data_IF_769236002355
#
_entry.id   IF_769236002355
#
_cell.length_a   1.000
_cell.length_b   1.000
_cell.length_c   1.000
_cell.angle_alpha   90.00
_cell.angle_beta   90.00
_cell.angle_gamma   90.00
#
_symmetry.space_group_name_H-M   'P 1'
#
loop_
_entity.id
_entity.type
_entity.pdbx_description
1 polymer ?
#
# COMPACT_ATOMS: atom_id res chain seq x y z
N UNK A 1 -20.84 -12.94 -16.91
CA UNK A 1 -20.17 -12.25 -16.38
C UNK A 1 -20.16 -12.06 -14.80
N UNK A 2 -19.63 -12.04 -13.69
CA UNK A 2 -19.99 -11.73 -12.53
C UNK A 2 -20.28 -10.35 -12.08
N UNK A 3 -20.67 -9.51 -12.81
CA UNK A 3 -20.81 -8.20 -12.32
C UNK A 3 -20.33 -7.33 -11.37
N UNK A 4 -19.59 -8.16 -10.46
CA UNK A 4 -19.30 -7.50 -8.95
C UNK A 4 -17.35 -8.03 -9.27
N UNK A 5 -16.85 -8.45 -9.76
CA UNK A 5 -15.24 -8.34 -9.83
C UNK A 5 -14.94 -7.98 -11.01
N UNK A 6 -14.06 -6.37 -11.16
CA UNK A 6 -13.25 -6.09 -12.08
C UNK A 6 -11.69 -7.27 -12.56
N UNK A 7 -12.01 -7.35 -13.57
CA UNK A 7 -10.90 -8.36 -14.36
C UNK A 7 -9.87 -7.28 -15.44
N UNK A 8 -10.24 -6.18 -15.48
CA UNK A 8 -9.55 -5.11 -16.49
C UNK A 8 -8.16 -5.16 -14.95
N UNK A 9 -6.98 -5.06 -15.89
CA UNK A 9 -5.57 -5.15 -14.96
C UNK A 9 -5.55 -3.27 -15.31
N UNK A 10 -5.05 -2.76 -14.13
CA UNK A 10 -4.58 -1.55 -14.07
C UNK A 10 -3.20 -0.95 -15.22
N UNK A 11 -3.00 -2.10 -15.54
CA UNK A 11 -1.83 -1.82 -16.64
C UNK A 11 -2.40 -1.53 -18.04
N UNK A 12 -3.57 -1.81 -17.96
CA UNK A 12 -4.05 -1.70 -19.64
C UNK A 12 -4.37 -2.99 -19.88
N UNK A 13 -4.44 -3.88 -21.09
CA UNK A 13 -4.62 -5.32 -21.41
C UNK A 13 -3.77 -5.97 -21.28
N UNK A 14 -4.06 -6.81 -20.75
CA UNK A 14 -3.41 -8.42 -20.84
C UNK A 14 -4.21 -9.41 -22.40
N UNK A 15 -2.98 -10.20 -22.42
CA UNK A 15 -3.67 -11.29 -23.54
C UNK A 15 -4.17 -12.57 -22.69
N UNK A 16 -5.33 -13.03 -23.75
CA UNK A 16 -5.97 -14.39 -22.93
C UNK A 16 -5.22 -15.36 -24.54
N UNK A 17 -4.91 -16.48 -23.97
CA UNK A 17 -4.87 -17.52 -24.28
C UNK A 17 -5.35 -18.84 -23.85
N UNK A 18 -6.05 -19.94 -24.64
CA UNK A 18 -7.03 -21.15 -24.72
C UNK A 18 -8.25 -20.64 -23.12
N UNK A 19 -8.59 -19.25 -23.31
CA UNK A 19 -9.52 -18.77 -22.42
C UNK A 19 -9.23 -18.49 -20.89
N UNK A 20 -7.31 -18.63 -20.71
CA UNK A 20 -7.04 -17.93 -19.52
C UNK A 20 -6.00 -16.91 -19.93
N UNK A 21 -6.28 -15.91 -18.81
CA UNK A 21 -5.08 -14.92 -18.81
C UNK A 21 -3.85 -14.96 -18.94
N UNK A 22 -2.63 -14.31 -19.61
CA UNK A 22 -1.24 -14.25 -19.61
C UNK A 22 -1.09 -12.90 -18.74
N UNK A 23 0.17 -13.26 -17.78
CA UNK A 23 0.63 -12.31 -17.04
C UNK A 23 1.37 -11.36 -17.74
N UNK A 24 1.08 -10.31 -17.61
CA UNK A 24 1.61 -9.26 -18.63
C UNK A 24 3.12 -8.68 -18.54
N UNK A 25 4.03 -9.29 -17.26
CA UNK A 25 5.37 -9.19 -17.24
C UNK A 25 6.03 -10.09 -17.65
N UNK A 26 5.16 -11.62 -18.19
CA UNK A 26 5.89 -12.77 -18.81
C UNK A 26 5.59 -14.37 -18.29
N UNK A 27 6.50 -14.97 -18.33
CA UNK A 27 6.14 -15.81 -17.83
C UNK A 27 7.15 -16.56 -16.54
N UNK A 28 6.04 -16.75 -15.65
CA UNK A 28 6.92 -17.26 -14.11
C UNK A 28 6.83 -18.53 -13.48
N UNK A 29 6.67 -19.60 -15.08
CA UNK A 29 6.99 -20.42 -14.52
C UNK A 29 6.05 -21.85 -14.02
N UNK A 30 5.24 -21.03 -14.06
CA UNK A 30 4.10 -22.16 -13.42
C UNK A 30 2.35 -21.53 -13.75
N UNK A 31 2.32 -22.40 -14.24
CA UNK A 31 0.46 -22.58 -14.48
C UNK A 31 -0.78 -22.31 -13.66
N UNK A 32 -2.04 -21.93 -14.32
CA UNK A 32 -3.16 -21.88 -13.13
C UNK A 32 -3.11 -20.65 -12.04
N UNK A 33 -3.80 -20.83 -11.30
CA UNK A 33 -4.48 -19.73 -9.96
C UNK A 33 -3.47 -19.83 -9.46
N UNK A 34 -2.57 -20.72 -8.92
CA UNK A 34 -1.62 -21.04 -7.91
C UNK A 34 -2.53 -20.74 -6.38
N UNK A 35 -2.34 -19.96 -5.57
CA UNK A 35 -2.86 -19.50 -4.10
C UNK A 35 -3.99 -18.52 -4.41
N UNK A 36 -3.87 -17.44 -5.78
CA UNK A 36 -4.95 -16.47 -5.80
C UNK A 36 -6.13 -16.62 -5.94
N UNK A 37 -7.15 -15.76 -6.10
CA UNK A 37 -8.44 -16.10 -5.76
C UNK A 37 -8.85 -15.92 -6.76
N UNK A 38 -8.49 -15.47 -7.77
CA UNK A 38 -8.83 -14.80 -9.62
C UNK A 38 -7.83 -15.20 -10.50
N UNK A 39 -8.33 -15.92 -11.63
CA UNK A 39 -7.41 -15.61 -12.98
C UNK A 39 -7.32 -14.25 -13.38
N UNK A 40 -6.38 -13.94 -13.53
CA UNK A 40 -5.86 -12.39 -14.17
C UNK A 40 -5.15 -11.48 -13.07
N UNK A 41 -5.60 -10.08 -13.25
CA UNK A 41 -5.43 -9.32 -11.80
C UNK A 41 -6.31 -9.70 -10.72
N UNK A 42 -5.54 -9.60 -9.41
CA UNK A 42 -5.80 -9.90 -8.65
C UNK A 42 -5.32 -8.03 -7.54
N UNK A 43 -6.44 -7.13 -7.28
CA UNK A 43 -6.27 -6.24 -6.81
C UNK A 43 -6.20 -6.06 -5.24
N UNK A 44 -5.03 -5.47 -4.82
CA UNK A 44 -4.88 -5.36 -3.41
C UNK A 44 -4.85 -3.87 -3.03
N UNK A 45 -5.41 -3.25 -1.84
CA UNK A 45 -5.55 -2.18 -1.74
C UNK A 45 -4.36 -2.07 -0.33
N UNK A 46 -3.12 -0.76 -0.05
CA UNK A 46 -3.02 -0.72 0.73
C UNK A 46 -3.15 0.30 1.32
N UNK A 47 -3.16 0.69 2.20
CA UNK A 47 -4.00 2.12 3.20
C UNK A 47 -3.01 2.43 3.99
N UNK A 48 -2.68 3.52 3.98
CA UNK A 48 -1.78 4.70 5.21
C UNK A 48 -2.68 5.89 5.31
N UNK A 49 -3.49 5.41 6.59
CA UNK A 49 -3.96 6.53 7.10
C UNK A 49 -3.10 7.29 8.39
N UNK A 50 -2.70 8.59 8.36
CA UNK A 50 -1.91 9.42 9.62
C UNK A 50 -2.80 10.22 10.53
N UNK A 51 -2.97 10.46 11.71
CA UNK A 51 -3.18 10.80 12.24
C UNK A 51 -2.62 11.30 13.88
N UNK A 52 -2.73 12.86 14.49
CA UNK A 52 -2.39 13.58 15.28
C UNK A 52 -1.61 14.52 15.06
N UNK A 53 -1.22 15.35 16.12
CA UNK A 53 -0.53 16.67 16.14
C UNK A 53 0.99 17.07 16.81
N UNK A 54 1.80 17.60 15.95
CA UNK A 54 3.30 17.61 16.80
C UNK A 54 4.03 15.74 16.40
N UNK A 55 4.81 15.63 17.62
CA UNK A 55 5.57 14.24 17.37
C UNK A 55 4.58 13.23 17.55
N UNK A 56 3.78 12.88 17.55
CA UNK A 56 2.67 11.89 17.86
C UNK A 56 1.66 11.38 16.49
N UNK A 57 2.48 10.83 16.05
CA UNK A 57 2.09 10.41 14.54
C UNK A 57 1.09 8.85 14.98
N UNK A 58 0.17 8.79 15.07
CA UNK A 58 -0.55 7.92 14.86
C UNK A 58 -1.04 6.84 13.58
N UNK A 59 -0.12 5.90 13.39
CA UNK A 59 -1.18 4.75 11.84
C UNK A 59 -2.40 4.10 12.33
N UNK A 60 -3.00 3.83 11.33
CA UNK A 60 -4.23 3.33 11.21
C UNK A 60 -3.70 2.00 11.16
N UNK A 61 -3.67 0.83 11.98
CA UNK A 61 -2.78 -0.74 11.74
C UNK A 61 -3.86 -1.63 11.99
N UNK A 62 -3.63 -2.68 11.17
CA UNK A 62 -4.23 -4.41 11.40
C UNK A 62 -3.82 -4.95 12.74
N UNK A 63 -2.60 -4.71 13.54
CA UNK A 63 -2.28 -5.53 14.50
C UNK A 63 -2.13 -4.44 15.66
N UNK A 64 -2.22 -4.98 17.00
CA UNK A 64 -2.39 -4.27 18.23
C UNK A 64 -0.74 -3.77 18.02
N UNK A 65 -0.50 -2.80 19.55
CA UNK A 65 0.34 -2.47 19.92
C UNK A 65 1.67 -3.71 20.44
N UNK A 66 1.24 -4.32 21.02
CA UNK A 66 2.04 -5.51 21.23
C UNK A 66 2.65 -6.83 19.72
N UNK A 67 2.10 -6.42 18.73
CA UNK A 67 2.30 -7.17 17.44
C UNK A 67 2.84 -6.34 16.82
N UNK A 68 3.17 -7.29 15.31
CA UNK A 68 4.45 -6.61 14.65
C UNK A 68 3.63 -5.72 13.83
N UNK A 69 4.35 -4.59 13.51
CA UNK A 69 3.73 -2.95 13.02
C UNK A 69 3.32 -4.07 11.58
N UNK A 70 2.12 -3.11 11.51
CA UNK A 70 1.06 -3.60 9.88
C UNK A 70 0.40 -2.61 9.19
N UNK A 71 0.32 -2.47 8.54
CA UNK A 71 -0.89 -1.48 7.48
C UNK A 71 -2.15 -2.22 6.84
N UNK A 72 -2.84 -1.96 6.94
CA UNK A 72 -4.50 -2.22 6.37
C UNK A 72 -4.03 -2.29 4.97
N UNK A 73 -3.97 -3.97 4.58
CA UNK A 73 -3.95 -4.49 3.08
C UNK A 73 -5.33 -5.72 2.87
N UNK A 74 -5.45 -5.08 1.92
CA UNK A 74 -6.77 -6.28 1.84
C UNK A 74 -6.89 -6.59 0.05
N UNK A 75 -7.14 -7.60 -0.70
CA UNK A 75 -8.20 -7.94 -1.58
C UNK A 75 -9.79 -6.91 -1.85
N UNK A 76 -9.46 -6.38 -2.76
CA UNK A 76 -10.44 -5.38 -3.68
C UNK A 76 -11.36 -6.33 -4.70
N UNK A 77 -12.61 -6.33 -5.20
CA UNK A 77 -13.03 -6.70 -6.29
C UNK A 77 -13.11 -5.42 -7.06
N UNK A 78 -13.37 -4.40 -6.54
CA UNK A 78 -13.19 -3.32 -7.72
C UNK A 78 -12.62 -2.22 -7.22
N UNK A 79 -11.50 -1.80 -8.03
CA UNK A 79 -10.54 -1.06 -8.05
C UNK A 79 -10.75 0.84 -8.35
N UNK A 80 -11.80 0.77 -8.61
CA UNK A 80 -12.55 2.07 -8.43
C UNK A 80 -12.21 3.29 -7.35
N UNK A 81 -12.70 4.50 -6.92
CA UNK A 81 -12.57 5.24 -6.38
C UNK A 81 -13.71 5.03 -5.20
N UNK A 82 -15.15 4.51 -5.59
CA UNK A 82 -16.28 4.24 -4.70
C UNK A 82 -15.66 2.86 -4.18
N UNK A 83 -14.87 1.92 -4.97
CA UNK A 83 -14.63 0.47 -4.53
C UNK A 83 -13.64 0.25 -3.44
N UNK A 84 -12.63 1.37 -3.67
CA UNK A 84 -11.88 1.69 -2.57
C UNK A 84 -12.76 2.28 -1.25
N UNK A 85 -13.12 3.34 -1.62
CA UNK A 85 -14.04 4.10 -0.73
C UNK A 85 -15.04 3.09 0.15
N UNK A 86 -15.47 1.87 -0.22
CA UNK A 86 -16.57 1.40 0.11
C UNK A 86 -15.74 0.43 1.09
N UNK A 87 -14.59 -0.60 0.80
CA UNK A 87 -13.62 -1.06 1.30
C UNK A 87 -13.28 -0.77 2.52
N UNK A 88 -12.69 0.69 2.83
CA UNK A 88 -12.12 0.94 3.95
C UNK A 88 -13.46 1.95 4.46
N UNK A 89 -14.59 1.99 4.24
CA UNK A 89 -15.89 1.92 5.19
C UNK A 89 -15.87 0.46 5.44
N UNK A 90 -16.21 -0.27 5.14
CA UNK A 90 -16.80 -1.48 5.24
C UNK A 90 -15.25 -2.55 6.33
N UNK A 91 -14.22 -1.69 6.23
CA UNK A 91 -13.05 -2.37 7.59
C UNK A 91 -13.57 -1.43 8.94
N UNK A 92 -13.36 -0.36 8.34
CA UNK A 92 -13.85 0.57 9.94
C UNK A 92 -14.84 0.36 10.37
N UNK A 93 -16.56 0.47 9.44
CA UNK A 93 -17.01 -0.39 10.17
C UNK A 93 -16.96 -1.55 11.11
N UNK A 94 -16.44 -2.86 10.86
CA UNK A 94 -16.25 -3.81 11.14
C UNK A 94 -15.31 -4.02 12.84
N UNK A 95 -14.51 -2.73 12.57
CA UNK A 95 -13.45 -2.41 13.46
C UNK A 95 -14.33 -1.98 15.08
N UNK A 96 -16.03 -1.48 14.32
CA UNK A 96 -16.51 -0.98 15.80
C UNK A 96 -16.46 0.06 16.08
N UNK A 97 -16.08 1.33 15.75
CA UNK A 97 -15.82 2.58 16.72
C UNK A 97 -16.52 2.56 17.99
N UNK A 98 -15.82 2.99 18.95
CA UNK A 98 -16.47 3.04 20.09
C UNK A 98 -16.93 4.43 20.58
N UNK A 99 -16.84 5.56 19.95
CA UNK A 99 -17.61 6.91 19.83
C UNK A 99 -18.53 7.51 19.25
N UNK A 100 -19.57 6.28 19.12
CA UNK A 100 -20.59 6.54 18.72
C UNK A 100 -21.09 7.03 17.47
N UNK A 101 -20.28 7.08 16.34
CA UNK A 101 -20.37 7.17 15.11
C UNK A 101 -21.13 6.62 13.95
N UNK A 102 -22.30 6.64 13.51
CA UNK A 102 -22.93 5.76 13.00
C UNK A 102 -22.41 5.52 11.36
N UNK A 103 -23.08 4.80 10.57
CA UNK A 103 -22.57 4.21 9.06
C UNK A 103 -22.47 5.20 8.71
N UNK A 104 -23.62 6.44 8.16
CA UNK A 104 -23.63 7.10 7.51
C UNK A 104 -22.52 8.18 7.97
N UNK A 105 -22.31 8.53 9.15
CA UNK A 105 -21.12 9.68 9.27
C UNK A 105 -20.14 8.91 9.45
N UNK A 106 -19.65 7.93 9.27
CA UNK A 106 -18.18 6.83 9.08
C UNK A 106 -18.18 7.25 7.42
N UNK A 107 -19.58 6.96 6.27
CA UNK A 107 -19.15 7.24 5.15
C UNK A 107 -18.66 8.38 5.12
N UNK A 108 -19.60 9.42 5.76
CA UNK A 108 -18.81 10.93 4.95
C UNK A 108 -17.44 11.07 5.81
N UNK A 109 -16.93 10.57 6.54
CA UNK A 109 -15.89 10.60 6.81
C UNK A 109 -14.64 10.21 5.52
N UNK A 110 -15.28 9.10 5.29
CA UNK A 110 -14.39 8.11 4.45
C UNK A 110 -13.89 9.22 3.10
N UNK A 111 -15.25 9.44 2.35
CA UNK A 111 -15.52 10.54 1.65
C UNK A 111 -14.71 11.88 1.44
N UNK A 112 -14.60 12.23 2.64
CA UNK A 112 -14.19 12.95 2.81
C UNK A 112 -12.49 13.11 2.90
N UNK A 113 -12.09 12.21 3.34
CA UNK A 113 -10.50 11.36 3.68
C UNK A 113 -9.94 11.44 2.21
N UNK A 114 -11.04 10.42 1.06
CA UNK A 114 -10.60 10.37 -0.32
C UNK A 114 -10.56 11.40 -1.31
N UNK A 115 -11.29 12.44 -0.85
CA UNK A 115 -10.79 13.78 -1.47
C UNK A 115 -9.48 14.23 -1.62
N UNK A 116 -8.41 14.21 -0.87
CA UNK A 116 -7.05 14.18 -0.67
C UNK A 116 -6.16 13.36 -0.52
N UNK A 117 -6.64 12.29 -0.71
CA UNK A 117 -6.10 11.12 -0.47
C UNK A 117 -4.98 11.22 -1.88
N UNK A 118 -3.93 10.73 -1.51
CA UNK A 118 -2.95 10.33 -2.49
C UNK A 118 -2.23 9.01 -2.80
N UNK A 119 -2.42 8.77 -4.30
CA UNK A 119 -2.13 7.64 -4.99
C UNK A 119 -0.48 7.43 -4.43
N UNK A 120 0.11 6.46 -3.77
CA UNK A 120 1.54 5.86 -3.93
C UNK A 120 2.35 5.08 -4.54
N UNK A 121 0.91 3.89 -4.99
CA UNK A 121 1.12 3.36 -5.89
C UNK A 121 0.09 3.02 -6.46
N UNK A 122 -0.52 2.13 -7.59
CA UNK A 122 -0.90 2.12 -8.53
C UNK A 122 -0.35 0.58 -9.56
N UNK A 123 -1.20 -0.54 -9.55
CA UNK A 123 -0.75 -1.23 -10.74
C UNK A 123 -0.02 -2.84 -10.36
N UNK A 124 0.60 -2.93 -11.58
CA UNK A 124 1.46 -4.98 -11.21
C UNK A 124 2.29 -4.78 -9.74
N UNK A 125 2.15 -5.58 -8.71
CA UNK A 125 3.14 -6.06 -7.39
C UNK A 125 3.28 -7.46 -8.05
N UNK A 126 4.80 -7.60 -8.28
CA UNK A 126 5.54 -9.45 -7.93
C UNK A 126 5.29 -9.19 -6.87
N UNK A 127 5.25 -10.75 -6.78
CA UNK A 127 4.66 -11.24 -5.90
C UNK A 127 4.74 -12.79 -5.66
N UNK A 128 5.53 -13.82 -4.82
CA UNK A 128 5.63 -15.14 -4.77
C UNK A 128 4.37 -15.83 -5.38
N UNK A 129 3.22 -15.67 -4.99
CA UNK A 129 1.85 -16.71 -5.69
C UNK A 129 1.51 -16.14 -7.22
N UNK A 130 2.04 -14.82 -7.57
CA UNK A 130 2.25 -14.41 -9.38
C UNK A 130 2.26 -15.96 -10.03
N UNK A 131 1.70 -16.43 -11.05
CA UNK A 131 1.31 -17.35 -12.11
C UNK A 131 1.66 -16.46 -13.70
N UNK A 132 1.81 -17.54 -14.48
CA UNK A 132 1.19 -17.65 -15.62
C UNK A 132 -0.31 -17.06 -16.00
N UNK A 133 -1.07 -17.53 -15.13
CA UNK A 133 -2.18 -17.21 -15.44
C UNK A 133 -2.74 -15.89 -14.13
N UNK A 134 -2.53 -15.82 -13.48
CA UNK A 134 -3.28 -14.58 -12.13
C UNK A 134 -1.74 -13.77 -11.24
N UNK A 135 -2.07 -12.81 -11.10
CA UNK A 135 -1.08 -12.34 -10.53
C UNK A 135 -1.58 -11.18 -9.57
N UNK A 136 -0.91 -10.33 -8.88
CA UNK A 136 -1.26 -8.87 -8.08
C UNK A 136 -0.96 -7.98 -8.26
N UNK A 137 -1.89 -6.98 -8.35
CA UNK A 137 -1.98 -5.44 -8.64
C UNK A 137 -2.25 -5.00 -7.33
N UNK A 138 -1.59 -3.79 -7.01
CA UNK A 138 -1.19 -3.00 -5.88
C UNK A 138 -1.88 -1.97 -5.74
N UNK A 139 -3.13 -1.10 -5.65
CA UNK A 139 -3.22 0.15 -5.06
C UNK A 139 -2.95 0.55 -3.66
N UNK A 140 -1.87 1.48 -3.54
CA UNK A 140 -1.52 2.03 -2.03
C UNK A 140 -2.11 3.67 -2.09
N UNK A 141 -2.86 4.16 -1.15
CA UNK A 141 -3.44 5.40 -1.09
C UNK A 141 -2.74 6.00 0.00
N UNK A 142 -2.20 6.84 0.83
CA UNK A 142 -2.11 7.57 1.72
C UNK A 142 -3.17 8.91 1.92
N UNK A 143 -3.64 8.72 3.30
CA UNK A 143 -4.60 9.84 4.01
C UNK A 143 -3.58 9.92 4.84
N UNK A 144 -3.56 11.83 4.83
CA UNK A 144 -3.28 12.43 6.11
C UNK A 144 -4.31 13.12 6.74
N UNK A 145 -4.44 13.12 7.97
CA UNK A 145 -5.47 13.87 8.95
C UNK A 145 -4.86 14.23 10.23
N UNK A 146 -3.84 15.52 10.03
CA UNK A 146 -2.92 16.13 11.26
C UNK A 146 -3.98 16.34 12.38
N UNK A 147 -5.08 17.01 11.72
CA UNK A 147 -6.13 17.74 12.85
C UNK A 147 -7.56 16.74 13.38
N UNK A 148 -7.15 15.61 12.96
CA UNK A 148 -8.22 14.78 13.28
C UNK A 148 -9.97 15.29 12.60
N UNK A 149 -9.78 16.05 11.34
CA UNK A 149 -10.48 16.16 10.85
C UNK A 149 -11.79 15.13 9.93
N UNK A 150 -11.17 13.91 9.82
CA UNK A 150 -12.18 13.12 8.93
C UNK A 150 -11.93 11.20 9.67
N UNK A 151 -11.17 10.63 9.48
CA UNK A 151 -10.88 8.91 9.78
C UNK A 151 -10.08 9.38 11.10
N UNK A 152 -9.10 10.70 11.67
CA UNK A 152 -8.89 10.77 12.70
C UNK A 152 -9.64 11.09 13.88
N UNK A 153 -11.01 11.18 13.39
CA UNK A 153 -12.37 11.18 14.96
C UNK A 153 -12.64 10.27 15.30
N UNK A 154 -12.11 8.91 14.31
CA UNK A 154 -12.84 7.77 15.41
C UNK A 154 -11.92 7.09 16.21
N UNK A 155 -12.32 6.50 17.52
CA UNK A 155 -12.08 5.82 18.04
C UNK A 155 -12.37 4.06 18.19
N UNK A 156 -11.21 3.35 18.06
CA UNK A 156 -11.18 1.87 18.48
C UNK A 156 -10.80 1.53 19.97
N UNK A 157 -11.18 0.45 20.24
CA UNK A 157 -10.82 -0.33 21.39
C UNK A 157 -9.90 -1.35 21.25
N UNK A 158 -8.54 -1.48 21.67
CA UNK A 158 -7.64 -2.30 21.36
C UNK A 158 -7.82 -3.94 21.61
N UNK A 159 -8.28 -4.30 20.25
CA UNK A 159 -8.81 -5.75 20.32
C UNK A 159 -8.68 -6.20 18.80
N UNK A 160 -7.88 -5.87 17.98
CA UNK A 160 -7.28 -6.26 16.55
C UNK A 160 -7.46 -7.90 16.06
N UNK A 161 -8.65 -8.13 16.01
CA UNK A 161 -8.18 -9.06 14.76
C UNK A 161 -8.63 -9.40 13.72
N UNK A 162 -8.37 -10.21 12.81
CA UNK A 162 -8.64 -10.08 11.22
C UNK A 162 -9.39 -9.43 10.72
N UNK A 163 -9.18 -8.91 9.58
CA UNK A 163 -9.83 -7.61 9.00
C UNK A 163 -10.22 -6.24 9.87
N UNK A 164 -9.60 -5.87 10.84
CA UNK A 164 -10.00 -4.81 11.82
C UNK A 164 -8.59 -3.64 11.69
N UNK A 165 -8.82 -2.17 12.10
CA UNK A 165 -8.15 -1.20 12.25
C UNK A 165 -8.15 -0.82 13.85
N UNK A 166 -7.22 -0.24 14.06
CA UNK A 166 -6.86 0.48 15.39
C UNK A 166 -5.99 1.63 15.22
N UNK A 167 -5.58 2.48 15.81
CA UNK A 167 -4.71 3.48 16.03
C UNK A 167 -3.88 3.18 16.63
N UNK A 168 -2.17 3.06 16.16
CA UNK A 168 -1.15 2.83 16.44
C UNK A 168 -0.01 3.90 15.97
N UNK A 169 0.38 4.49 17.99
CA UNK A 169 1.11 5.56 17.26
C UNK A 169 2.29 4.87 17.39
N UNK A 170 3.34 5.81 16.47
CA UNK A 170 4.85 5.24 15.64
C UNK A 170 5.60 5.73 16.30
N UNK A 171 6.21 4.77 17.68
CA UNK A 171 6.82 4.80 18.31
C UNK A 171 8.51 4.68 17.91
N UNK A 172 9.63 4.55 18.70
CA UNK A 172 10.89 4.43 18.20
C UNK A 172 11.06 2.80 17.56
N UNK A 173 10.05 2.09 18.28
CA UNK A 173 10.68 0.76 18.01
C UNK A 173 10.17 0.34 16.37
N UNK A 174 8.93 1.16 16.57
CA UNK A 174 7.81 0.96 14.85
C UNK A 174 8.71 1.47 14.12
N UNK A 175 9.25 3.14 14.28
CA UNK A 175 10.16 3.58 13.46
C UNK A 175 10.79 2.80 12.83
N UNK A 176 11.72 2.37 13.82
CA UNK A 176 13.31 1.24 13.29
C UNK A 176 12.74 -0.08 12.49
N UNK A 177 11.60 -0.74 13.52
CA UNK A 177 10.66 -1.72 12.38
C UNK A 177 10.56 -1.52 11.12
N UNK A 178 9.73 0.31 10.74
CA UNK A 178 9.88 -0.04 9.32
C UNK A 178 10.98 0.93 9.08
N UNK A 179 11.81 1.36 9.22
CA UNK A 179 13.69 1.75 8.95
C UNK A 179 14.20 0.59 8.61
N UNK A 180 14.36 -0.27 9.27
CA UNK A 180 14.62 -1.94 8.92
C UNK A 180 14.27 -2.38 7.80
N UNK A 181 12.91 -2.48 7.61
CA UNK A 181 11.55 -3.05 6.65
C UNK A 181 12.12 -2.14 5.42
N UNK A 182 12.54 -0.45 5.43
CA UNK A 182 12.27 0.04 4.02
C UNK A 182 13.85 -0.13 3.57
N UNK A 183 15.18 0.15 4.60
CA UNK A 183 16.05 -0.13 4.34
C UNK A 183 16.79 -1.86 3.50
N UNK A 184 15.80 -2.76 3.83
CA UNK A 184 15.97 -3.98 3.70
C UNK A 184 15.79 -4.11 2.10
N UNK A 185 14.56 -2.82 1.72
CA UNK A 185 13.82 -3.26 0.77
C UNK A 185 14.63 -2.20 -0.39
N UNK A 186 14.84 -1.42 0.13
CA UNK A 186 15.74 -0.23 -0.95
C UNK A 186 17.22 -0.08 -0.96
N UNK A 187 17.54 -0.28 -0.04
CA UNK A 187 18.88 0.19 0.10
C UNK A 187 19.06 1.32 1.53
N UNK A 188 20.12 1.06 2.54
CA UNK A 188 20.79 2.87 2.76
C UNK A 188 20.81 3.80 2.30
N UNK A 189 21.72 3.91 1.62
CA UNK A 189 22.07 5.08 0.40
C UNK A 189 20.91 5.57 -0.56
N UNK A 190 20.55 4.60 -0.70
CA UNK A 190 18.82 5.13 -1.34
C UNK A 190 17.59 5.60 -0.28
N UNK A 191 17.33 5.08 0.86
CA UNK A 191 17.11 5.21 2.11
C UNK A 191 17.23 6.97 2.44
N UNK A 192 18.59 6.88 2.51
CA UNK A 192 19.23 8.22 3.13
C UNK A 192 19.02 9.81 1.85
N UNK A 193 18.88 8.95 1.04
CA UNK A 193 19.40 9.79 0.22
C UNK A 193 17.52 10.80 -0.29
N UNK A 194 16.54 9.68 0.14
CA UNK A 194 15.36 10.03 -0.25
C UNK A 194 15.04 11.10 1.03
N UNK A 195 15.05 10.49 1.98
CA UNK A 195 14.76 11.34 3.90
C UNK A 195 15.41 11.98 3.85
N UNK A 196 16.40 12.32 2.92
CA UNK A 196 17.26 13.82 3.41
C UNK A 196 16.42 15.40 2.29
N UNK A 197 16.11 14.99 1.66
CA UNK A 197 15.38 15.98 0.38
C UNK A 197 14.41 16.71 1.35
N UNK A 198 14.48 17.92 0.53
CA UNK A 198 13.55 19.09 1.48
C UNK A 198 11.97 19.49 0.66
N UNK A 199 11.43 19.13 -0.63
CA UNK A 199 10.19 19.48 -0.72
C UNK A 199 9.59 17.72 -0.99
N UNK A 200 8.82 17.66 0.00
CA UNK A 200 8.28 16.01 -0.12
C UNK A 200 7.74 15.45 -0.89
N UNK A 201 6.60 16.20 -1.83
CA UNK A 201 5.59 16.51 -2.54
C UNK A 201 6.62 15.90 -3.91
N UNK A 202 7.60 16.40 -4.28
CA UNK A 202 8.47 16.23 -5.20
C UNK A 202 9.58 14.88 -4.91
N UNK A 203 9.96 14.61 -3.99
CA UNK A 203 10.45 13.16 -3.21
C UNK A 203 9.65 12.32 -3.19
N UNK A 204 8.39 12.13 -3.12
CA UNK A 204 7.31 11.08 -3.31
C UNK A 204 6.96 10.74 -4.82
N UNK A 205 6.79 11.77 -5.97
CA UNK A 205 6.81 11.75 -6.96
C UNK A 205 8.39 11.08 -7.59
N UNK A 206 9.33 11.80 -6.99
CA UNK A 206 10.35 10.97 -7.37
C UNK A 206 10.85 9.68 -7.04
N UNK A 207 10.57 9.36 -5.61
CA UNK A 207 10.43 7.86 -5.47
C UNK A 207 9.68 7.18 -6.69
N UNK A 208 8.19 7.09 -6.57
CA UNK A 208 7.45 6.65 -7.34
C UNK A 208 8.06 6.80 -8.66
N UNK A 209 8.44 7.98 -9.65
CA UNK A 209 8.96 8.02 -10.53
C UNK A 209 10.40 7.04 -11.07
N UNK A 210 11.41 6.79 -9.63
CA UNK A 210 12.52 5.48 -10.03
C UNK A 210 12.08 4.66 -9.90
N UNK A 211 10.74 4.13 -9.08
CA UNK A 211 10.60 2.71 -9.41
C UNK A 211 9.55 2.53 -10.00
N UNK A 212 9.12 3.22 -10.63
CA UNK A 212 7.98 3.33 -12.09
C UNK A 212 9.27 3.12 -13.03
N UNK A 213 9.93 3.96 -13.16
CA UNK A 213 11.50 3.87 -13.83
C UNK A 213 12.49 2.35 -13.62
N UNK A 214 12.20 1.92 -12.76
CA UNK A 214 12.82 0.85 -12.80
C UNK A 214 12.30 -0.52 -13.14
N UNK A 215 10.38 -0.19 -13.19
CA UNK A 215 9.61 -1.68 -13.50
C UNK A 215 9.92 -0.94 -15.09
N UNK A 216 9.70 0.34 -15.59
CA UNK A 216 9.84 0.05 -17.14
C UNK A 216 11.28 0.28 -17.82
N UNK A 217 12.46 0.04 -17.04
CA UNK A 217 13.71 -0.17 -17.95
C UNK A 217 14.10 -1.40 -17.66
N UNK A 218 13.46 -2.01 -16.52
CA UNK A 218 13.79 -3.79 -16.44
C UNK A 218 12.55 -4.31 -17.85
N UNK A 219 11.67 -3.33 -17.88
CA UNK A 219 10.68 -3.76 -19.29
C UNK A 219 11.34 -3.52 -20.43
N UNK A 220 12.10 -2.70 -20.78
CA UNK A 220 12.85 -2.34 -21.92
C UNK A 220 13.83 -2.53 -22.84
N UNK A 221 14.50 -3.84 -21.45
CA UNK A 221 15.59 -4.63 -21.64
C UNK A 221 15.59 -5.80 -21.62
N UNK A 222 13.91 -6.72 -21.93
CA UNK A 222 14.20 -8.33 -22.00
C UNK A 222 13.54 -8.37 -23.32
N UNK A 223 14.50 -7.84 -24.38
CA UNK A 223 14.23 -8.41 -25.65
C UNK A 223 15.73 -9.91 -25.46
N UNK A 224 15.98 -9.67 -24.28
CA UNK A 224 17.92 -10.38 -24.28
C UNK A 224 18.08 -10.47 -22.74
N UNK A 225 18.24 -11.77 -22.08
CA UNK A 225 18.98 -12.25 -21.10
C UNK A 225 19.73 -11.12 -20.08
N UNK A 226 18.87 -10.93 -19.52
CA UNK A 226 20.05 -10.72 -18.16
C UNK A 226 19.68 -10.94 -16.51
N UNK A 227 19.61 -11.98 -16.69
CA UNK A 227 19.80 -12.84 -15.09
C UNK A 227 21.83 -12.47 -14.99
N UNK A 228 21.42 -12.18 -13.36
CA UNK A 228 22.80 -11.28 -13.16
C UNK A 228 23.18 -9.89 -13.05
N UNK A 229 22.54 -8.89 -12.37
CA UNK A 229 23.55 -9.49 -10.81
C UNK A 229 22.38 -8.38 -9.79
N UNK A 230 21.86 -9.71 -8.79
CA UNK A 230 21.42 -9.62 -7.94
C UNK A 230 21.23 -10.82 -6.88
N UNK A 231 22.63 -11.83 -7.25
CA UNK A 231 22.31 -13.31 -6.83
C UNK A 231 22.61 -12.89 -5.43
N UNK A 232 21.62 -13.30 -4.47
CA UNK A 232 21.64 -13.92 -3.15
C UNK A 232 20.80 -13.19 -2.61
N UNK A 233 19.26 -12.14 -2.97
CA UNK A 233 18.53 -12.08 -1.97
C UNK A 233 17.60 -11.56 -2.86
N UNK A 234 16.73 -13.09 -2.90
CA UNK A 234 14.98 -12.71 -3.61
C UNK A 234 14.29 -11.84 -2.91
N UNK A 235 14.61 -10.57 -2.65
CA UNK A 235 13.95 -9.51 -1.79
C UNK A 235 12.12 -9.83 -2.20
N UNK A 236 11.62 -10.52 -1.63
CA UNK A 236 10.31 -11.18 -1.27
C UNK A 236 9.02 -9.88 -1.74
N UNK A 237 8.97 -10.24 -2.94
CA UNK A 237 8.18 -8.30 -3.43
C UNK A 237 7.32 -7.93 -2.84
N UNK A 238 6.59 -8.69 -1.22
CA UNK A 238 5.91 -7.49 -0.53
C UNK A 238 6.81 -6.54 0.03
N UNK A 239 8.17 -6.62 0.24
CA UNK A 239 9.64 -5.51 0.37
C UNK A 239 8.91 -3.95 -0.15
N UNK A 240 8.70 -4.20 -1.80
CA UNK A 240 8.92 -3.18 -2.58
C UNK A 240 7.45 -2.10 -2.14
N UNK A 241 6.19 -3.29 -2.07
CA UNK A 241 5.00 -2.55 -1.35
C UNK A 241 5.30 -1.70 -0.01
N UNK A 242 5.87 -2.55 0.90
CA UNK A 242 5.91 -1.55 2.24
C UNK A 242 7.54 -0.78 2.11
N UNK A 243 8.13 -0.85 1.53
CA UNK A 243 9.16 -0.18 1.27
C UNK A 243 8.04 1.56 1.01
N UNK A 244 7.42 1.69 -0.42
CA UNK A 244 6.67 2.35 -0.45
C UNK A 244 6.17 3.25 0.16
N UNK A 245 5.38 2.17 1.48
CA UNK A 245 4.66 2.84 2.79
C UNK A 245 5.69 3.27 3.51
N UNK A 246 6.44 2.32 3.93
CA UNK A 246 7.69 3.07 4.93
C UNK A 246 8.05 3.96 4.83
N UNK A 247 8.66 4.42 2.98
CA UNK A 247 9.01 5.64 3.07
C UNK A 247 7.75 7.05 3.36
N UNK A 248 6.35 6.88 3.43
CA UNK A 248 5.21 7.63 3.35
C UNK A 248 5.42 8.25 4.60
N UNK A 249 5.40 6.98 5.41
CA UNK A 249 5.17 7.24 7.13
C UNK A 249 6.58 8.38 7.75
N UNK A 250 7.68 7.85 6.89
CA UNK A 250 8.86 8.69 7.30
C UNK A 250 8.60 10.13 7.06
N UNK A 251 7.99 10.41 5.03
CA UNK A 251 8.05 11.60 4.78
C UNK A 251 6.69 12.24 5.34
N UNK A 252 6.25 11.72 6.35
CA UNK A 252 4.63 12.40 6.97
C UNK A 252 5.48 12.59 8.68
N UNK A 253 6.37 12.18 9.12
CA UNK A 253 7.27 12.32 9.98
C UNK A 253 8.31 13.03 9.98
N UNK A 254 8.71 13.17 9.09
CA UNK A 254 9.56 14.57 8.81
C UNK A 254 9.10 15.63 8.33
N UNK A 255 8.01 15.66 7.74
CA UNK A 255 7.35 17.03 7.99
C UNK A 255 6.58 17.51 9.10
N UNK A 256 6.03 17.08 9.83
CA UNK A 256 5.54 17.52 11.06
C UNK A 256 6.56 17.61 11.71
N UNK A 257 8.04 17.10 12.04
CA UNK A 257 9.30 17.71 13.03
C UNK A 257 9.37 19.23 12.33
N UNK A 258 9.46 19.40 10.82
CA UNK A 258 9.62 21.20 10.31
C UNK A 258 8.77 22.07 10.37
N UNK A 259 7.24 21.83 10.79
CA UNK A 259 6.61 22.80 10.95
C UNK A 259 6.51 23.13 12.84
N UNK A 260 7.10 22.45 13.47
CA UNK A 260 7.67 22.61 14.30
C UNK A 260 8.79 23.71 14.45
N UNK A 261 9.86 23.48 13.79
CA UNK A 261 11.23 24.24 13.74
C UNK A 261 10.96 26.03 13.22
N UNK A 262 9.62 26.10 12.82
CA UNK A 262 9.10 27.38 12.47
C UNK A 262 8.32 28.12 13.34
#
# INVERSE_FOLDING_TARGET
MDQSVDRRSINGHYKVRNGRPLCPIGRTGLQGRGKLPRWGPNFVLAVVVDSGVGHVVDILSTTTAEGPFSIPTFFIDDYSKEGIEAKLEEIIIASKPTNGFSRMEIHSLVKTAMKNALIVKQGFTPDSRNTDNAWTETIAVQISDPMKQHIGKLKFESQAKHNTVEWRTVDEKSQSELRNYVERSIGEARFNEVVNKSDMKSSLKNIITALTGYTLRGLRFIGGVIYSVCVGILIPVTAVLSAIIGLAIFATLRLRKKLKSN
#
